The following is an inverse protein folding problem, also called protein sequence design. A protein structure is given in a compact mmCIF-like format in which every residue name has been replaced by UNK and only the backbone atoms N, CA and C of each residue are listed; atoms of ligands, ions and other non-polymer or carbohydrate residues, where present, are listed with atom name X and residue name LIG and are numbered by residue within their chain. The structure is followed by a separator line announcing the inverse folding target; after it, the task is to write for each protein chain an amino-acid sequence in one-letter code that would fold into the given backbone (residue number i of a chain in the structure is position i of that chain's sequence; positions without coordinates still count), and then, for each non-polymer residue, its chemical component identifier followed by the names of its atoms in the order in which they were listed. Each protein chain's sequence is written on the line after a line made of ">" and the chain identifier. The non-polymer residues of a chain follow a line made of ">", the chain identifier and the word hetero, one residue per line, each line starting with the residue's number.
data_IF_638105614168
#
_entry.id   IF_638105614168
#
_cell.length_a   1.000
_cell.length_b   1.000
_cell.length_c   1.000
_cell.angle_alpha   90.00
_cell.angle_beta   90.00
_cell.angle_gamma   90.00
#
_symmetry.space_group_name_H-M   'P 1'
#
loop_
_entity.id
_entity.type
_entity.pdbx_description
1 polymer ?
#
# COMPACT_ATOMS: atom_id res chain seq x y z
N UNK A 1 5.62 -28.93 1.48
CA UNK A 1 5.61 -27.21 1.43
C UNK A 1 5.50 -26.49 -0.57
N UNK A 2 4.72 -25.84 0.16
CA UNK A 2 4.38 -25.44 -1.41
C UNK A 2 5.24 -24.13 -1.48
N UNK A 3 5.50 -23.85 -3.14
CA UNK A 3 6.49 -22.28 -3.27
C UNK A 3 5.95 -22.08 -4.65
N UNK A 4 5.82 -20.90 -4.53
CA UNK A 4 5.67 -20.09 -6.01
C UNK A 4 6.61 -18.85 -6.04
N UNK A 5 7.02 -18.76 -7.28
CA UNK A 5 8.47 -17.84 -8.03
C UNK A 5 7.17 -16.96 -8.44
N UNK A 6 7.03 -15.21 -8.33
CA UNK A 6 6.40 -14.54 -9.00
C UNK A 6 6.97 -13.53 -9.78
N UNK A 7 7.65 -13.72 -10.77
CA UNK A 7 8.53 -12.61 -11.37
C UNK A 7 8.04 -10.89 -11.44
N UNK A 8 8.95 -9.99 -10.90
CA UNK A 8 8.31 -8.62 -10.82
C UNK A 8 8.69 -8.35 -12.79
N UNK A 9 7.40 -7.06 -13.04
CA UNK A 9 7.40 -6.60 -14.43
C UNK A 9 8.06 -5.44 -14.16
N UNK A 10 8.93 -5.13 -12.47
CA UNK A 10 9.39 -3.56 -12.51
C UNK A 10 8.30 -2.98 -12.55
N UNK A 11 6.88 -3.10 -12.05
CA UNK A 11 5.98 -1.98 -11.75
C UNK A 11 5.32 -2.45 -10.54
N UNK A 12 5.88 -1.79 -9.46
CA UNK A 12 5.96 -2.00 -8.23
C UNK A 12 4.66 -2.19 -7.68
N UNK A 13 3.67 -1.22 -8.17
CA UNK A 13 2.28 -1.53 -7.59
C UNK A 13 1.84 -2.19 -7.61
N UNK A 14 1.76 -2.68 -8.91
CA UNK A 14 0.97 -3.69 -9.67
C UNK A 14 1.28 -5.00 -9.09
N UNK A 15 3.36 -5.15 -9.17
CA UNK A 15 3.95 -6.38 -8.82
C UNK A 15 3.21 -6.87 -6.69
N UNK A 16 3.38 -5.85 -6.27
CA UNK A 16 3.02 -5.95 -5.25
C UNK A 16 1.13 -6.56 -4.73
N UNK A 17 0.71 -6.24 -5.53
CA UNK A 17 -0.91 -6.61 -5.92
C UNK A 17 -1.02 -7.72 -6.40
N UNK A 18 0.00 -8.20 -7.49
CA UNK A 18 0.05 -9.55 -7.89
C UNK A 18 0.73 -10.76 -6.46
N UNK A 19 1.77 -10.06 -5.91
CA UNK A 19 2.29 -11.15 -4.97
C UNK A 19 1.02 -11.47 -4.09
N UNK A 20 0.52 -10.27 -3.26
CA UNK A 20 -0.93 -10.37 -2.45
C UNK A 20 -2.03 -11.50 -2.74
N UNK A 21 -2.17 -11.10 -4.35
CA UNK A 21 -3.48 -11.78 -4.63
C UNK A 21 -2.71 -13.12 -5.02
N UNK A 22 -1.73 -13.59 -5.24
CA UNK A 22 -1.33 -14.84 -5.34
C UNK A 22 -1.26 -15.54 -3.80
N UNK A 23 -0.31 -14.54 -2.81
CA UNK A 23 -0.79 -15.38 -1.32
C UNK A 23 -2.37 -15.37 -0.59
N UNK A 24 -2.98 -14.78 -1.27
CA UNK A 24 -4.54 -14.90 -1.00
C UNK A 24 -5.20 -16.08 -1.23
N UNK A 25 -4.88 -16.37 -2.51
CA UNK A 25 -5.41 -17.55 -3.39
C UNK A 25 -4.91 -18.96 -2.46
N UNK A 26 -3.31 -18.97 -2.26
CA UNK A 26 -2.66 -19.66 -1.49
C UNK A 26 -3.18 -19.92 -0.04
N UNK A 27 -3.38 -18.94 0.56
CA UNK A 27 -3.54 -18.59 1.96
C UNK A 27 -5.51 -19.33 1.74
N UNK A 28 -6.68 -19.04 1.01
CA UNK A 28 -7.30 -19.99 0.93
C UNK A 28 -7.86 -20.57 0.59
N UNK A 29 -7.07 -21.59 0.04
CA UNK A 29 -7.10 -23.14 -0.44
C UNK A 29 -6.16 -24.06 0.79
N UNK A 30 -5.16 -23.62 1.32
CA UNK A 30 -4.17 -23.79 2.36
C UNK A 30 -4.59 -23.56 3.98
N UNK A 31 -4.62 -22.74 4.42
CA UNK A 31 -5.34 -21.75 5.64
C UNK A 31 -3.71 -20.83 6.07
N UNK A 32 -2.80 -21.25 5.35
CA UNK A 32 -1.37 -20.60 5.64
C UNK A 32 -1.16 -20.09 4.09
N UNK A 33 -0.10 -18.85 4.70
CA UNK A 33 0.45 -18.31 3.44
C UNK A 33 1.69 -16.96 3.67
N UNK A 34 2.57 -17.38 3.36
CA UNK A 34 3.67 -15.94 3.56
C UNK A 34 3.85 -15.54 2.08
N UNK A 35 4.26 -14.42 2.23
CA UNK A 35 4.61 -13.21 0.57
C UNK A 35 6.34 -12.86 1.69
N UNK A 36 6.90 -13.17 0.17
CA UNK A 36 8.46 -12.66 0.72
C UNK A 36 9.19 -11.84 0.03
N UNK A 37 9.34 -10.67 -0.24
CA UNK A 37 10.22 -10.15 -2.01
C UNK A 37 11.71 -10.57 -1.48
N UNK A 38 11.89 -10.79 -2.35
CA UNK A 38 13.38 -11.50 -2.78
C UNK A 38 14.25 -10.70 -3.61
N UNK A 39 14.00 -9.99 -4.22
CA UNK A 39 14.70 -8.72 -5.35
C UNK A 39 13.98 -8.62 -6.55
N UNK A 40 14.12 -9.46 -6.93
CA UNK A 40 13.48 -9.81 -8.77
C UNK A 40 12.27 -10.53 -8.71
N UNK A 41 12.07 -11.09 -7.69
CA UNK A 41 10.22 -11.90 -7.57
C UNK A 41 10.25 -12.04 -6.30
N UNK A 42 8.95 -12.12 -5.92
CA UNK A 42 8.15 -12.26 -5.12
C UNK A 42 8.24 -14.08 -4.66
N UNK A 43 8.12 -14.31 -3.50
CA UNK A 43 8.38 -15.63 -2.59
C UNK A 43 6.91 -15.93 -2.23
N UNK A 44 5.98 -16.89 -2.42
CA UNK A 44 4.98 -17.27 -1.67
C UNK A 44 4.95 -18.87 -1.86
N UNK A 45 4.95 -18.70 -0.24
CA UNK A 45 4.81 -20.09 0.43
C UNK A 45 3.81 -20.69 1.37
N UNK A 46 3.40 -21.93 1.12
CA UNK A 46 2.64 -22.65 2.59
C UNK A 46 3.76 -23.76 2.84
N UNK A 47 3.17 -23.83 3.92
CA UNK A 47 3.41 -24.98 5.22
C UNK A 47 2.55 -26.42 4.74
N UNK A 48 1.22 -25.66 4.44
CA UNK A 48 0.20 -26.64 4.52
C UNK A 48 -0.37 -27.09 2.90
N UNK A 49 -0.81 -28.10 2.76
CA UNK A 49 -1.01 -28.63 1.50
C UNK A 49 -2.20 -27.92 0.90
N UNK A 50 -2.21 -27.81 -0.19
CA UNK A 50 -3.43 -27.00 -1.08
C UNK A 50 -4.78 -27.79 -1.24
N UNK A 51 -6.10 -27.61 -0.67
CA UNK A 51 -7.47 -27.86 -0.88
C UNK A 51 -8.05 -27.19 -1.95
N UNK A 52 -7.87 -27.98 -3.29
CA UNK A 52 -9.07 -27.47 -4.29
C UNK A 52 -10.32 -27.29 -4.22
N UNK A 53 -10.80 -28.04 -3.43
CA UNK A 53 -12.53 -28.10 -3.02
C UNK A 53 -12.37 -26.87 -2.07
N UNK A 54 -11.60 -26.15 -1.34
CA UNK A 54 -11.83 -24.49 -0.92
C UNK A 54 -11.92 -23.48 -2.28
N UNK A 55 -11.84 -23.60 -3.12
CA UNK A 55 -11.80 -22.92 -4.66
C UNK A 55 -13.17 -21.49 -4.05
N UNK A 56 -14.17 -21.92 -3.30
CA UNK A 56 -15.09 -20.84 -2.96
C UNK A 56 -14.24 -19.93 -1.29
N UNK A 57 -13.53 -20.39 -1.03
CA UNK A 57 -12.93 -19.26 0.27
C UNK A 57 -12.33 -18.17 -0.84
N UNK A 58 -11.94 -18.19 -1.79
CA UNK A 58 -11.30 -17.17 -2.53
C UNK A 58 -12.45 -15.39 -2.88
N UNK A 59 -13.69 -16.60 -2.66
CA UNK A 59 -14.84 -15.25 -3.25
C UNK A 59 -14.93 -14.19 -1.70
N UNK A 60 -14.42 -15.04 -0.79
CA UNK A 60 -14.85 -13.93 0.24
C UNK A 60 -13.88 -12.52 0.40
N UNK A 61 -12.42 -12.99 -0.62
CA UNK A 61 -11.41 -11.96 -0.66
C UNK A 61 -11.74 -10.94 -2.11
N UNK A 62 -13.28 -11.45 -2.62
CA UNK A 62 -13.76 -10.55 -3.62
C UNK A 62 -13.95 -8.60 -3.11
N UNK A 63 -13.87 -8.43 -1.79
CA UNK A 63 -14.82 -7.72 -1.30
C UNK A 63 -15.77 -7.32 -1.66
N UNK A 64 -16.68 -5.69 -1.41
CA UNK A 64 -17.64 -5.30 -1.12
C UNK A 64 -17.96 -4.14 -2.79
N UNK A 65 -19.15 -3.87 -3.37
CA UNK A 65 -18.89 -2.75 -4.17
C UNK A 65 -18.07 -1.75 -4.05
N UNK A 66 -18.15 -0.92 -2.81
CA UNK A 66 -17.08 0.08 -2.29
C UNK A 66 -15.61 -0.14 -2.79
N UNK A 67 -15.37 -1.62 -3.12
CA UNK A 67 -13.65 -1.51 -2.98
C UNK A 67 -13.99 -2.15 -4.38
N UNK A 68 -14.81 -2.85 -5.07
CA UNK A 68 -14.73 -2.35 -6.66
C UNK A 68 -14.67 -0.98 -6.74
N UNK A 69 -15.42 -0.33 -6.57
CA UNK A 69 -15.62 1.18 -7.37
C UNK A 69 -14.35 1.95 -6.79
N UNK A 70 -13.73 1.56 -5.94
CA UNK A 70 -12.46 2.41 -5.77
C UNK A 70 -11.20 1.79 -6.86
N UNK A 71 -10.73 0.18 -6.96
CA UNK A 71 -9.82 0.10 -7.46
C UNK A 71 -9.99 0.45 -9.09
N UNK A 72 -11.86 0.32 -9.53
CA UNK A 72 -11.57 0.47 -10.88
C UNK A 72 -12.37 2.41 -11.02
N UNK A 73 -11.50 3.41 -10.17
CA UNK A 73 -12.29 4.54 -10.17
C UNK A 73 -12.19 4.96 -11.04
N UNK A 74 -11.47 4.48 -12.06
CA UNK A 74 -11.26 5.72 -13.22
C UNK A 74 -12.17 5.05 -14.78
N UNK A 75 -13.35 4.16 -14.74
CA UNK A 75 -13.89 3.32 -15.81
C UNK A 75 -15.50 3.48 -15.34
N UNK A 76 -16.42 3.28 -15.83
CA UNK A 76 -17.54 3.16 -16.01
C UNK A 76 -18.02 2.21 -15.22
N UNK A 77 -19.22 2.37 -14.64
CA UNK A 77 -20.23 1.35 -13.77
C UNK A 77 -20.00 0.15 -14.49
N UNK A 78 -20.49 0.32 -16.25
CA UNK A 78 -20.77 -0.59 -16.87
C UNK A 78 -19.98 -1.73 -17.27
N UNK A 79 -18.65 -0.90 -17.52
CA UNK A 79 -16.92 -1.89 -18.28
C UNK A 79 -16.88 -2.21 -16.03
N UNK A 80 -16.86 -1.40 -15.44
CA UNK A 80 -17.06 -2.25 -14.07
C UNK A 80 -17.54 -3.20 -13.47
N UNK A 81 -18.77 -3.74 -13.98
CA UNK A 81 -19.37 -4.55 -13.58
C UNK A 81 -19.24 -5.50 -14.36
N UNK A 82 -18.53 -5.51 -16.08
CA UNK A 82 -18.07 -6.64 -16.83
C UNK A 82 -16.99 -7.20 -16.30
N UNK A 83 -16.07 -5.91 -15.82
CA UNK A 83 -14.82 -6.37 -15.20
C UNK A 83 -14.89 -7.27 -14.02
N UNK A 84 -15.71 -6.77 -13.25
CA UNK A 84 -15.85 -8.00 -12.04
C UNK A 84 -16.09 -8.77 -12.36
N UNK A 85 -17.56 -9.34 -12.98
CA UNK A 85 -18.12 -10.51 -13.36
C UNK A 85 -16.81 -11.61 -14.55
N UNK A 86 -16.45 -11.26 -15.40
CA UNK A 86 -15.14 -12.46 -15.78
C UNK A 86 -13.89 -12.45 -14.25
N UNK A 87 -13.59 -11.41 -13.66
CA UNK A 87 -12.45 -11.73 -12.81
C UNK A 87 -13.19 -12.23 -12.10
N UNK A 88 -14.39 -12.85 -11.30
CA UNK A 88 -15.00 -13.78 -10.42
C UNK A 88 -15.05 -15.11 -11.09
N UNK A 89 -15.60 -15.02 -12.27
CA UNK A 89 -15.58 -16.58 -12.97
C UNK A 89 -14.35 -16.95 -13.17
N UNK A 90 -13.19 -15.88 -13.42
CA UNK A 90 -12.05 -16.49 -13.80
C UNK A 90 -11.24 -17.18 -11.79
N UNK A 91 -11.42 -16.42 -11.43
CA UNK A 91 -10.72 -17.00 -9.65
C UNK A 91 -11.49 -18.17 -9.09
N UNK A 92 -13.09 -18.40 -9.55
CA UNK A 92 -13.62 -19.65 -8.66
C UNK A 92 -13.68 -20.59 -9.51
N UNK A 93 -12.76 -20.94 -10.73
CA UNK A 93 -12.53 -22.08 -11.51
C UNK A 93 -11.20 -22.52 -11.58
N UNK A 94 -11.64 -24.11 -10.89
CA UNK A 94 -10.54 -24.24 -9.98
C UNK A 94 -9.38 -24.62 -11.37
N UNK A 95 -9.44 -25.08 -12.49
CA UNK A 95 -8.24 -25.56 -13.72
C UNK A 95 -7.27 -23.91 -13.67
N UNK A 96 -8.14 -22.85 -13.55
CA UNK A 96 -7.08 -21.64 -13.83
C UNK A 96 -6.52 -21.54 -13.07
N UNK A 97 -6.73 -21.55 -11.24
CA UNK A 97 -6.52 -21.93 -10.58
C UNK A 97 -5.33 -22.58 -10.28
N UNK A 98 -5.49 -23.79 -10.94
CA UNK A 98 -4.04 -24.58 -10.86
C UNK A 98 -3.22 -24.79 -12.15
N UNK A 99 -3.34 -23.70 -13.05
CA UNK A 99 -2.70 -23.49 -14.10
C UNK A 99 -2.06 -22.25 -13.72
N UNK A 100 -2.21 -21.54 -12.67
CA UNK A 100 -1.28 -20.37 -12.11
C UNK A 100 -0.65 -20.24 -11.45
N UNK A 101 -0.91 -21.77 -10.42
CA UNK A 101 0.11 -22.23 -9.39
C UNK A 101 1.10 -22.99 -10.12
N UNK A 102 0.92 -23.70 -10.98
CA UNK A 102 1.71 -24.51 -11.88
C UNK A 102 2.76 -24.11 -12.52
N UNK A 103 2.13 -22.58 -13.36
CA UNK A 103 2.85 -22.40 -14.05
C UNK A 103 3.97 -21.40 -13.29
N UNK A 104 3.56 -21.24 -11.82
CA UNK A 104 4.72 -20.20 -10.82
C UNK A 104 4.89 -21.09 -9.98
N UNK A 105 5.38 -22.34 -10.16
CA UNK A 105 6.27 -23.55 -9.54
C UNK A 105 7.64 -23.54 -9.25
N UNK A 106 8.19 -22.48 -10.75
CA UNK A 106 9.64 -22.73 -11.61
C UNK A 106 9.56 -21.25 -11.63
N UNK A 107 10.68 -20.19 -11.41
CA UNK A 107 11.47 -19.08 -11.36
C UNK A 107 11.15 -19.33 -13.12
N UNK A 108 10.00 -18.42 -13.53
CA UNK A 108 10.85 -17.70 -15.16
C UNK A 108 10.59 -16.73 -15.39
N UNK A 109 11.40 -16.18 -16.63
CA UNK A 109 11.49 -14.79 -16.66
C UNK A 109 10.23 -13.72 -16.48
N UNK A 110 10.93 -12.34 -16.16
CA UNK A 110 9.94 -10.75 -15.94
C UNK A 110 9.15 -11.39 -17.32
N UNK A 111 7.52 -10.67 -16.14
CA UNK A 111 6.17 -10.44 -16.73
C UNK A 111 6.35 -9.50 -18.23
N UNK A 112 6.63 -10.15 -19.07
CA UNK A 112 6.53 -8.69 -20.40
C UNK A 112 5.25 -7.87 -20.61
N UNK A 113 5.18 -6.76 -20.37
CA UNK A 113 4.15 -6.01 -20.47
C UNK A 113 3.70 -5.86 -21.89
N UNK A 114 2.08 -5.83 -22.19
CA UNK A 114 1.91 -4.91 -23.29
C UNK A 114 1.06 -6.55 -23.91
N UNK A 115 1.88 -7.50 -23.80
CA UNK A 115 1.66 -8.73 -24.49
C UNK A 115 0.12 -9.39 -24.10
N UNK A 116 -0.86 -8.96 -23.59
CA UNK A 116 -1.78 -9.54 -22.96
C UNK A 116 -3.21 -8.90 -23.73
N UNK A 117 -4.21 -8.98 -23.26
CA UNK A 117 -5.79 -8.44 -23.25
C UNK A 117 -6.59 -7.12 -22.22
N UNK A 118 -5.59 -7.62 -21.24
CA UNK A 118 -6.78 -6.93 -20.38
C UNK A 118 -5.76 -5.81 -20.26
N UNK A 119 -7.26 -4.58 -19.75
CA UNK A 119 -6.24 -3.48 -19.54
C UNK A 119 -6.07 -3.29 -18.04
N UNK A 120 -4.38 -2.74 -18.12
CA UNK A 120 -4.01 -2.20 -16.44
C UNK A 120 -4.83 -0.99 -16.40
N UNK A 121 -5.39 -0.76 -15.48
CA UNK A 121 -6.24 0.78 -14.42
C UNK A 121 -5.59 1.22 -13.60
N UNK A 122 -5.13 2.73 -14.04
CA UNK A 122 -4.70 3.31 -13.22
C UNK A 122 -5.00 3.14 -11.50
N UNK A 123 -5.43 2.80 -10.74
CA UNK A 123 -5.27 2.86 -9.56
C UNK A 123 -4.60 1.92 -9.32
N UNK A 124 -4.09 0.67 -10.05
CA UNK A 124 -3.60 -0.47 -9.74
C UNK A 124 -1.78 0.06 -10.20
N UNK A 125 -1.88 0.79 -10.93
CA UNK A 125 -0.35 1.14 -11.72
C UNK A 125 -0.59 2.68 -11.94
N UNK A 126 0.13 3.40 -11.91
CA UNK A 126 -0.23 4.90 -12.00
C UNK A 126 0.68 5.13 -13.25
N UNK A 127 1.61 4.49 -13.59
CA UNK A 127 2.28 4.35 -14.94
C UNK A 127 1.53 3.46 -15.87
N UNK A 128 0.56 2.85 -15.87
CA UNK A 128 -0.83 2.29 -16.65
C UNK A 128 -1.64 3.80 -17.09
N UNK A 129 -1.41 4.75 -16.71
CA UNK A 129 -2.05 5.63 -17.81
C UNK A 129 -1.83 6.19 -18.87
N UNK A 130 -3.25 6.20 -19.69
CA UNK A 130 -2.85 7.01 -21.18
C UNK A 130 -2.25 7.74 -21.27
N UNK A 131 -1.19 8.12 -22.13
CA UNK A 131 -0.25 9.09 -22.66
C UNK A 131 1.20 9.12 -21.70
N UNK A 132 1.78 8.27 -20.85
CA UNK A 132 2.93 8.08 -20.08
C UNK A 132 3.84 7.34 -21.87
N UNK A 133 3.72 7.18 -22.42
CA UNK A 133 4.63 6.18 -23.52
C UNK A 133 4.20 6.35 -24.62
N UNK A 134 6.00 6.22 -25.39
CA UNK A 134 6.18 6.14 -26.43
C UNK A 134 6.04 6.48 -27.78
N UNK A 135 4.38 7.18 -28.10
CA UNK A 135 4.29 7.42 -29.17
C UNK A 135 4.65 8.89 -29.24
N UNK A 136 4.58 9.32 -27.65
CA UNK A 136 4.83 10.76 -27.58
C UNK A 136 6.15 11.39 -27.38
N UNK A 137 6.63 10.18 -26.87
CA UNK A 137 8.13 10.08 -26.55
C UNK A 137 9.08 9.95 -27.95
N UNK A 138 8.19 9.30 -29.18
CA UNK A 138 9.25 9.48 -30.50
C UNK A 138 8.59 9.81 -31.06
N UNK A 139 7.25 11.18 -30.98
CA UNK A 139 7.01 12.06 -31.88
C UNK A 139 6.33 10.90 -33.17
N UNK A 140 5.88 10.35 -32.87
CA UNK A 140 4.92 9.27 -33.82
C UNK A 140 3.55 9.73 -33.55
N UNK A 141 2.96 10.86 -34.42
CA UNK A 141 1.51 11.26 -34.25
C UNK A 141 0.87 11.79 -32.66
N UNK A 142 0.09 12.42 -32.68
CA UNK A 142 -1.08 13.24 -31.06
C UNK A 142 -1.30 11.76 -31.30
N UNK A 143 -1.27 10.78 -31.05
CA UNK A 143 -2.54 9.86 -30.92
C UNK A 143 -2.91 9.64 -29.13
N UNK A 144 -4.08 9.97 -28.46
CA UNK A 144 -4.35 9.18 -27.21
C UNK A 144 -3.55 7.74 -27.33
N UNK A 145 -2.32 7.37 -26.56
CA UNK A 145 -1.41 6.24 -26.42
C UNK A 145 -2.23 4.89 -26.00
N UNK A 146 -2.06 3.76 -26.32
CA UNK A 146 -2.74 2.97 -25.92
C UNK A 146 -3.03 2.51 -24.96
N UNK A 147 -3.67 1.71 -24.45
CA UNK A 147 -4.17 1.24 -22.69
C UNK A 147 -2.76 0.03 -22.41
N UNK A 148 -2.32 -0.07 -21.46
CA UNK A 148 -1.84 -0.96 -21.01
C UNK A 148 -2.46 -2.53 -21.00
N UNK A 149 -1.92 -3.46 -21.69
CA UNK A 149 -2.38 -5.01 -21.98
C UNK A 149 -1.40 -5.75 -20.78
N UNK A 150 -2.23 -6.43 -19.93
CA UNK A 150 -1.87 -7.66 -19.35
C UNK A 150 -2.12 -9.13 -19.44
N UNK A 151 -1.68 -10.09 -19.10
CA UNK A 151 -2.68 -11.44 -19.00
C UNK A 151 -3.72 -11.27 -18.44
N UNK A 152 -4.64 -12.38 -18.28
CA UNK A 152 -5.84 -12.54 -17.48
C UNK A 152 -5.35 -12.85 -15.71
N UNK A 153 -4.33 -13.60 -16.04
CA UNK A 153 -3.36 -14.46 -14.78
C UNK A 153 -3.52 -13.51 -13.94
N UNK A 154 -2.37 -12.40 -14.26
CA UNK A 154 -1.48 -11.24 -14.03
C UNK A 154 -2.91 -10.22 -13.43
N UNK A 155 -3.71 -9.63 -14.32
CA UNK A 155 -4.62 -8.69 -14.26
C UNK A 155 -5.06 -9.72 -13.10
N UNK A 156 -5.93 -10.45 -12.55
CA UNK A 156 -6.98 -11.38 -11.87
C UNK A 156 -6.10 -11.38 -10.43
N UNK A 157 -5.03 -11.76 -10.08
CA UNK A 157 -4.06 -11.85 -9.29
C UNK A 157 -3.56 -9.96 -8.50
N UNK A 158 -3.33 -9.54 -9.36
CA UNK A 158 -3.73 -7.95 -9.03
C UNK A 158 -4.54 -7.55 -8.49
N UNK A 159 -5.83 -7.43 -9.15
CA UNK A 159 -7.19 -7.08 -8.52
C UNK A 159 -7.30 -7.35 -7.33
N UNK A 160 -7.38 -8.93 -7.05
CA UNK A 160 -7.39 -9.72 -5.91
C UNK A 160 -6.62 -9.26 -4.66
N UNK A 161 -5.26 -8.75 -4.85
CA UNK A 161 -4.17 -8.32 -3.92
C UNK A 161 -4.50 -6.76 -3.88
N UNK A 162 -5.12 -5.82 -5.05
CA UNK A 162 -5.45 -4.43 -4.96
C UNK A 162 -6.53 -4.07 -3.71
N UNK A 163 -7.70 -4.93 -4.06
CA UNK A 163 -8.62 -5.48 -3.45
C UNK A 163 -8.53 -5.31 -1.83
N UNK A 164 -7.33 -5.96 -1.27
CA UNK A 164 -7.30 -6.84 -0.13
C UNK A 164 -5.94 -6.21 0.92
N UNK A 165 -5.29 -5.70 -0.42
CA UNK A 165 -4.29 -5.06 0.24
C UNK A 165 -3.78 -3.93 0.55
N UNK A 166 -4.37 -2.82 -0.55
CA UNK A 166 -4.54 -1.45 -0.62
C UNK A 166 -5.53 -0.51 0.82
N UNK A 167 -4.23 0.48 1.19
CA UNK A 167 -4.92 1.18 1.84
C UNK A 167 -5.44 2.24 1.30
N UNK A 168 -6.27 2.88 1.59
CA UNK A 168 -7.12 3.69 0.77
C UNK A 168 -7.49 5.28 1.94
N UNK A 169 -7.10 6.18 1.48
CA UNK A 169 -7.09 7.50 2.01
C UNK A 169 -7.58 9.16 0.82
N UNK A 170 -8.36 9.20 1.85
CA UNK A 170 -8.52 11.02 1.11
C UNK A 170 -8.18 11.88 1.62
N UNK A 171 -7.70 12.87 0.89
CA UNK A 171 -6.88 14.09 0.88
C UNK A 171 -7.15 14.97 0.16
N UNK A 172 -7.21 16.44 0.75
CA UNK A 172 -7.45 17.45 0.08
C UNK A 172 -7.03 17.82 -1.31
N UNK A 173 -6.17 17.24 -1.83
CA UNK A 173 -5.62 16.92 -2.94
C UNK A 173 -5.89 16.08 -3.67
N UNK A 174 -6.83 14.77 -3.62
CA UNK A 174 -7.03 13.65 -3.92
C UNK A 174 -6.85 12.34 -3.24
N UNK A 175 -7.54 11.15 -3.82
CA UNK A 175 -7.02 9.99 -3.03
C UNK A 175 -5.97 9.08 -3.21
N UNK A 176 -5.61 8.92 -1.82
CA UNK A 176 -4.29 8.12 -1.79
C UNK A 176 -4.59 7.08 -1.63
N UNK A 177 -3.95 5.67 -2.26
CA UNK A 177 -3.53 4.45 -2.51
C UNK A 177 -2.42 4.20 -2.06
N UNK A 178 -1.91 3.45 -0.80
CA UNK A 178 -1.24 3.03 -0.38
C UNK A 178 -0.91 1.24 0.10
N UNK A 179 -0.14 0.79 -0.52
CA UNK A 179 0.56 -0.90 -0.66
C UNK A 179 1.55 -1.19 0.25
N UNK A 180 1.43 -2.02 1.08
CA UNK A 180 2.84 -2.39 2.08
C UNK A 180 3.56 -3.23 1.35
N UNK A 181 4.76 -2.79 1.08
CA UNK A 181 5.78 -4.08 0.52
C UNK A 181 5.86 -5.19 1.45
N UNK A 182 6.24 -6.05 1.06
CA UNK A 182 6.13 -7.89 2.10
C UNK A 182 8.05 -7.48 2.37
N UNK A 183 7.95 -7.63 3.16
CA UNK A 183 9.41 -8.47 3.56
C UNK A 183 9.38 -9.91 3.73
N UNK A 184 8.19 -9.86 4.76
CA UNK A 184 8.08 -11.17 5.16
C UNK A 184 6.82 -11.01 5.93
N UNK A 185 5.75 -11.34 5.05
CA UNK A 185 4.20 -11.40 5.83
C UNK A 185 3.32 -12.24 5.44
N UNK A 186 3.00 -12.64 6.61
CA UNK A 186 1.62 -13.77 6.45
C UNK A 186 0.38 -12.96 5.95
N UNK A 187 0.03 -13.91 5.29
CA UNK A 187 -1.31 -13.12 4.50
C UNK A 187 -2.92 -12.73 5.16
N UNK A 188 -2.73 -13.44 6.76
CA UNK A 188 -3.76 -13.54 7.50
C UNK A 188 -3.18 -12.41 8.33
N UNK A 189 -2.22 -11.89 8.78
CA UNK A 189 -1.99 -10.80 9.47
C UNK A 189 -2.22 -9.22 8.77
N UNK A 190 -2.02 -9.10 7.24
CA UNK A 190 -2.11 -8.61 6.70
C UNK A 190 -3.22 -8.14 6.45
N UNK A 191 -4.49 -9.24 6.49
CA UNK A 191 -5.61 -8.36 5.37
C UNK A 191 -6.94 -8.88 6.86
N UNK A 192 -6.54 -9.59 7.85
CA UNK A 192 -7.84 -9.37 9.13
C UNK A 192 -7.23 -8.49 10.04
N UNK A 193 -6.07 -8.27 10.26
CA UNK A 193 -5.70 -7.63 11.37
C UNK A 193 -5.12 -5.78 11.35
N UNK A 194 -3.89 -6.13 9.75
CA UNK A 194 -3.62 -5.11 10.04
C UNK A 194 -4.02 -3.77 9.41
N UNK A 195 -4.23 -4.59 7.78
CA UNK A 195 -5.53 -3.35 6.97
C UNK A 195 -6.42 -2.52 7.89
N UNK A 196 -7.28 -3.80 8.52
CA UNK A 196 -8.46 -3.78 8.67
C UNK A 196 -8.99 -2.38 10.03
N UNK A 197 -7.95 -2.77 10.86
CA UNK A 197 -7.76 -1.56 11.37
C UNK A 197 -7.18 -0.10 11.08
N UNK A 198 -5.65 -0.62 10.32
CA UNK A 198 -5.31 0.93 9.23
C UNK A 198 -6.53 1.62 8.82
N UNK A 199 -7.21 1.09 8.06
CA UNK A 199 -8.75 1.54 7.24
C UNK A 199 -9.47 2.10 7.91
N UNK A 200 -9.78 1.67 9.24
CA UNK A 200 -10.42 2.09 10.10
C UNK A 200 -10.12 3.41 10.83
N UNK A 201 -8.62 3.65 11.43
CA UNK A 201 -7.94 4.82 11.83
C UNK A 201 -7.74 5.82 10.94
N UNK A 202 -7.27 5.62 9.36
CA UNK A 202 -7.37 6.74 8.41
C UNK A 202 -8.44 7.00 7.98
N UNK A 203 -9.72 7.31 8.76
CA UNK A 203 -11.10 7.32 7.87
C UNK A 203 -11.00 9.13 7.71
N UNK A 204 -11.77 9.88 6.33
CA UNK A 204 -11.94 11.30 6.22
C UNK A 204 -10.51 11.68 5.22
N UNK A 205 -10.47 12.77 5.03
CA UNK A 205 -9.60 13.97 4.31
C UNK A 205 -8.74 14.59 5.66
N UNK A 206 -7.45 14.43 5.25
CA UNK A 206 -6.58 15.04 5.54
C UNK A 206 -6.15 16.07 4.79
N UNK A 207 -6.12 17.41 5.26
CA UNK A 207 -6.48 18.87 4.59
C UNK A 207 -4.79 18.84 4.57
N UNK A 208 -3.88 18.64 5.36
CA UNK A 208 -2.67 19.13 4.93
C UNK A 208 -2.01 18.29 4.09
N UNK A 209 -2.93 17.22 3.28
CA UNK A 209 -2.78 17.12 1.51
C UNK A 209 -2.25 15.32 1.90
N UNK A 210 -1.88 15.09 0.75
CA UNK A 210 -1.58 13.39 0.41
C UNK A 210 -0.12 13.01 1.13
N UNK A 211 0.54 13.91 1.40
CA UNK A 211 2.31 13.36 1.72
C UNK A 211 1.84 13.34 3.80
N UNK A 212 1.31 13.92 4.38
CA UNK A 212 0.68 13.72 5.56
C UNK A 212 -0.06 12.37 5.99
N UNK A 213 -1.11 12.40 5.19
CA UNK A 213 -1.84 11.33 4.87
C UNK A 213 -0.93 9.84 4.48
N UNK A 214 0.05 9.54 3.88
CA UNK A 214 0.95 8.71 3.52
C UNK A 214 1.96 8.05 4.94
N UNK A 215 2.21 9.87 5.87
CA UNK A 215 3.50 8.87 6.82
C UNK A 215 2.14 8.44 7.79
N UNK A 216 0.43 9.35 8.10
CA UNK A 216 0.11 8.58 9.15
C UNK A 216 -0.36 6.95 8.66
N UNK A 217 -0.69 6.64 7.87
CA UNK A 217 -0.74 5.56 7.18
C UNK A 217 0.78 4.00 7.47
N UNK A 218 2.11 5.01 7.71
CA UNK A 218 2.92 4.72 7.45
C UNK A 218 3.20 4.37 9.14
N UNK A 219 3.07 5.40 10.18
CA UNK A 219 2.65 5.28 11.77
C UNK A 219 1.94 4.22 11.91
N UNK A 220 1.10 4.31 11.16
CA UNK A 220 -0.53 3.33 11.94
C UNK A 220 0.14 1.47 11.45
N UNK A 221 0.77 1.65 10.33
CA UNK A 221 1.30 0.47 9.90
C UNK A 221 2.45 0.03 11.16
N UNK A 222 3.38 0.78 11.35
CA UNK A 222 4.46 0.33 12.36
C UNK A 222 4.08 0.43 13.68
N UNK A 223 2.92 0.83 14.43
CA UNK A 223 2.15 0.75 15.43
C UNK A 223 1.49 -0.53 15.39
N UNK A 224 0.56 -1.20 14.33
CA UNK A 224 -0.05 -2.34 14.07
C UNK A 224 0.75 -3.33 13.73
N UNK A 225 2.04 -3.74 13.31
CA UNK A 225 3.21 -4.31 13.26
C UNK A 225 3.83 -4.79 14.82
N UNK A 226 4.11 -3.89 15.53
CA UNK A 226 4.62 -3.85 16.91
C UNK A 226 2.83 -4.44 18.00
N UNK A 227 2.12 -4.35 17.63
CA UNK A 227 1.23 -4.89 18.40
C UNK A 227 1.07 -6.65 17.84
N UNK A 228 1.23 -7.01 16.15
CA UNK A 228 0.89 -8.24 16.19
C UNK A 228 2.22 -8.87 16.66
N UNK A 229 3.76 -8.06 16.56
CA UNK A 229 4.55 -8.79 17.20
C UNK A 229 4.25 -9.22 18.97
N UNK A 230 3.77 -8.38 19.51
CA UNK A 230 3.42 -8.17 20.87
C UNK A 230 2.58 -9.99 21.29
N UNK A 231 1.97 -10.39 20.57
CA UNK A 231 0.91 -11.28 19.89
C UNK A 231 1.55 -12.72 19.66
N UNK A 232 2.76 -12.74 18.99
CA UNK A 232 3.22 -13.82 18.90
C UNK A 232 4.40 -14.12 18.01
N UNK A 233 4.79 -15.09 17.81
CA UNK A 233 6.22 -15.50 17.28
C UNK A 233 6.29 -15.18 16.16
N UNK A 234 5.28 -14.82 15.22
CA UNK A 234 5.97 -14.14 13.51
C UNK A 234 5.20 -12.82 13.55
N UNK A 235 6.07 -12.01 13.58
CA UNK A 235 5.92 -10.35 12.77
C UNK A 235 6.15 -10.19 11.53
N UNK A 236 4.69 -9.45 11.07
CA UNK A 236 4.76 -9.11 9.23
C UNK A 236 5.82 -7.96 9.75
N UNK A 237 6.89 -7.75 8.61
CA UNK A 237 7.60 -7.08 8.58
C UNK A 237 7.59 -6.18 6.71
N UNK A 238 7.29 -5.30 6.89
CA UNK A 238 7.31 -4.80 5.81
C UNK A 238 8.42 -3.83 5.66
N UNK A 239 8.62 -3.83 4.04
CA UNK A 239 9.68 -2.94 3.71
C UNK A 239 9.45 -1.10 3.52
N UNK A 240 8.59 -1.06 3.00
CA UNK A 240 8.05 0.27 2.58
C UNK A 240 6.37 0.19 2.19
N UNK A 241 5.63 1.67 1.65
CA UNK A 241 4.77 1.65 1.37
C UNK A 241 4.76 2.30 -0.23
N UNK A 242 4.57 1.23 -1.13
CA UNK A 242 4.43 1.88 -2.64
C UNK A 242 2.87 2.61 -2.86
N UNK A 243 2.73 3.95 -3.19
CA UNK A 243 1.61 4.37 -3.11
C UNK A 243 1.50 4.87 -4.52
N UNK A 244 0.52 5.47 -4.59
CA UNK A 244 0.01 5.95 -5.21
C UNK A 244 -1.74 7.53 -5.71
N UNK A 245 -1.25 8.49 -6.06
CA UNK A 245 -1.99 9.79 -5.50
C UNK A 245 -2.76 9.82 -6.84
N UNK A 246 -4.11 9.83 -6.75
CA UNK A 246 -5.23 10.74 -7.82
C UNK A 246 -5.51 11.67 -7.31
N UNK A 247 -5.61 12.59 -8.26
CA UNK A 247 -7.01 13.98 -8.13
C UNK A 247 -7.95 14.09 -9.32
N UNK A 248 -8.69 14.65 -8.49
CA UNK A 248 -10.01 14.59 -9.85
C UNK A 248 -9.76 15.88 -10.70
N UNK A 249 -9.78 15.51 -11.63
CA UNK A 249 -9.76 17.04 -12.99
C UNK A 249 -11.34 17.31 -13.61
N UNK A 250 -11.92 17.68 -13.31
CA UNK A 250 -13.54 17.75 -13.58
C UNK A 250 -13.89 16.51 -13.10
N UNK A 251 -14.79 16.07 -13.98
CA UNK A 251 -15.31 14.17 -14.01
C UNK A 251 -14.30 13.07 -14.11
N UNK A 252 -12.86 13.78 -14.37
CA UNK A 252 -12.20 12.57 -14.74
C UNK A 252 -10.99 12.95 -13.31
N UNK A 253 -10.69 11.72 -12.86
CA UNK A 253 -9.73 10.93 -12.19
C UNK A 253 -7.98 11.43 -13.21
N UNK A 254 -6.79 11.57 -12.30
CA UNK A 254 -5.54 11.66 -12.92
C UNK A 254 -4.90 11.38 -12.01
N UNK A 255 -3.92 11.02 -12.51
CA UNK A 255 -2.16 10.53 -11.50
C UNK A 255 -1.85 11.95 -10.55
N UNK A 256 -1.58 12.34 -9.77
CA UNK A 256 -0.82 13.46 -9.37
C UNK A 256 0.40 12.91 -8.90
N UNK A 257 0.95 12.13 -8.45
CA UNK A 257 2.21 12.02 -7.87
C UNK A 257 2.07 10.02 -7.69
N UNK A 258 3.24 9.32 -7.83
CA UNK A 258 3.57 8.10 -6.84
C UNK A 258 4.93 8.00 -6.52
N UNK A 259 5.17 6.81 -5.75
CA UNK A 259 6.62 6.46 -5.28
C UNK A 259 6.43 5.57 -4.21
N UNK A 260 8.14 5.48 -3.56
CA UNK A 260 7.79 4.75 -2.64
C UNK A 260 8.32 5.57 -1.14
N UNK A 261 7.15 5.41 -0.20
CA UNK A 261 7.48 6.09 1.53
C UNK A 261 8.35 4.56 1.97
N UNK A 262 9.57 5.32 2.40
CA UNK A 262 10.37 4.73 3.63
C UNK A 262 9.84 3.88 4.76
N UNK A 263 9.67 3.11 5.72
CA UNK A 263 9.80 2.87 6.95
C UNK A 263 10.78 2.40 7.88
N UNK A 264 12.22 2.48 7.06
CA UNK A 264 13.50 2.07 7.93
C UNK A 264 13.38 3.34 9.35
N UNK A 265 13.02 4.59 9.17
CA UNK A 265 13.57 5.41 10.19
C UNK A 265 12.21 4.88 11.22
N UNK A 266 11.00 4.44 11.05
CA UNK A 266 9.74 4.08 11.74
C UNK A 266 10.52 2.96 12.26
N UNK A 267 11.02 2.19 11.66
CA UNK A 267 11.51 0.32 12.51
C UNK A 267 12.44 0.91 12.94
N UNK A 268 13.17 2.06 13.46
CA UNK A 268 14.37 2.22 14.15
C UNK A 268 13.89 2.87 15.53
N UNK A 269 12.92 3.92 15.13
CA UNK A 269 11.72 4.39 16.28
C UNK A 269 11.49 3.34 17.12
N UNK A 270 10.86 2.02 16.72
CA UNK A 270 10.35 1.05 16.98
C UNK A 270 10.99 -0.06 17.68
N UNK A 271 12.57 0.11 17.69
CA UNK A 271 13.01 -1.08 18.19
C UNK A 271 13.74 -0.33 19.25
N UNK A 272 13.14 1.28 19.69
CA UNK A 272 13.66 1.92 21.17
C UNK A 272 12.46 1.88 22.40
N UNK A 273 13.09 1.85 23.32
CA UNK A 273 12.39 1.76 24.68
C UNK A 273 11.25 2.31 24.73
N UNK A 274 11.17 3.87 23.67
CA UNK A 274 10.31 4.78 23.71
C UNK A 274 9.10 4.36 22.57
N UNK A 275 9.60 3.68 21.94
CA UNK A 275 8.68 3.48 20.15
C UNK A 275 7.41 3.96 20.60
N UNK A 276 6.13 3.19 21.33
CA UNK A 276 5.49 3.49 21.58
C UNK A 276 5.32 5.10 21.76
N UNK A 277 5.15 5.58 22.43
CA UNK A 277 5.11 7.32 23.04
C UNK A 277 5.54 7.97 22.00
N UNK A 278 6.37 7.75 21.49
CA UNK A 278 6.92 8.58 20.02
C UNK A 278 6.22 8.58 19.23
N UNK A 279 5.27 7.47 18.56
CA UNK A 279 4.92 6.86 17.34
C UNK A 279 3.04 6.98 17.71
N UNK A 280 3.05 7.10 19.19
CA UNK A 280 1.34 7.59 19.46
C UNK A 280 1.53 8.88 19.59
N UNK A 281 2.21 9.51 19.58
CA UNK A 281 2.38 10.93 19.08
C UNK A 281 2.49 11.82 18.03
N UNK A 282 3.36 10.77 17.31
CA UNK A 282 2.99 11.35 15.92
C UNK A 282 1.76 11.01 15.39
N UNK A 283 0.95 9.76 15.49
CA UNK A 283 0.12 9.32 15.16
C UNK A 283 -0.88 10.81 15.90
N UNK A 284 -1.41 11.11 16.96
CA UNK A 284 -1.80 11.94 17.69
C UNK A 284 -2.20 13.51 16.86
N UNK A 285 -0.95 13.88 16.13
CA UNK A 285 -0.32 14.62 15.61
C UNK A 285 -1.33 15.05 14.24
N UNK A 286 -0.60 13.50 13.48
CA UNK A 286 -1.85 13.42 12.00
C UNK A 286 -2.84 13.41 12.27
N UNK A 287 -3.51 12.99 13.35
CA UNK A 287 -5.01 12.41 13.69
C UNK A 287 -5.82 13.99 14.76
N UNK A 288 -5.71 14.80 15.08
CA UNK A 288 -6.28 15.98 15.70
C UNK A 288 -5.66 17.31 14.83
N UNK A 289 -4.97 17.09 13.77
CA UNK A 289 -4.75 18.15 12.57
C UNK A 289 -5.52 17.82 11.29
N UNK A 290 -5.68 16.36 11.38
CA UNK A 290 -6.16 15.96 9.96
C UNK A 290 -7.85 17.21 9.12
N UNK A 291 -8.47 17.84 10.31
CA UNK A 291 -9.68 18.74 9.74
C UNK A 291 -9.12 20.23 10.16
N UNK A 292 -8.69 20.37 10.67
CA UNK A 292 -7.97 21.66 11.50
C UNK A 292 -7.26 22.73 10.19
N UNK A 293 -7.81 23.93 10.18
CA UNK A 293 -7.43 24.96 9.20
C UNK A 293 -6.18 25.52 10.17
N UNK A 294 -5.40 25.68 9.65
CA UNK A 294 -4.03 26.41 10.47
C UNK A 294 -2.97 25.46 10.54
N UNK A 295 -3.07 24.33 11.41
CA UNK A 295 -2.35 23.15 11.45
C UNK A 295 -1.16 22.52 10.30
N UNK A 296 -1.78 22.89 8.93
CA UNK A 296 -1.37 22.28 8.13
C UNK A 296 0.26 21.97 7.85
N UNK A 297 0.92 22.92 8.48
CA UNK A 297 2.64 22.96 8.70
C UNK A 297 3.12 21.78 9.37
N UNK A 298 2.46 21.80 10.79
CA UNK A 298 3.09 20.63 11.50
C UNK A 298 3.06 19.46 11.24
N UNK A 299 1.61 18.73 10.62
CA UNK A 299 1.90 17.20 9.85
C UNK A 299 2.49 17.03 8.68
N UNK A 300 2.74 17.93 7.80
CA UNK A 300 3.64 18.50 6.87
C UNK A 300 5.08 18.47 7.18
N UNK A 301 5.78 19.07 8.34
CA UNK A 301 6.93 18.88 8.40
C UNK A 301 7.47 17.17 9.47
N UNK A 302 6.20 17.00 10.02
CA UNK A 302 6.48 16.34 10.11
C UNK A 302 6.92 14.90 9.44
N UNK A 303 6.00 15.11 8.26
CA UNK A 303 5.91 13.89 7.57
C UNK A 303 7.31 13.61 6.57
N UNK A 304 7.65 14.52 6.69
CA UNK A 304 8.73 15.35 6.24
C UNK A 304 9.87 14.66 6.74
N UNK A 305 9.68 15.13 8.05
CA UNK A 305 11.14 14.22 8.66
C UNK A 305 10.88 12.65 8.65
N UNK A 306 9.81 12.40 8.97
CA UNK A 306 9.78 10.74 8.65
C UNK A 306 9.83 10.31 7.71
N UNK A 307 9.55 10.73 6.33
CA UNK A 307 10.55 10.09 4.97
C UNK A 307 11.93 9.96 4.29
N UNK A 308 12.46 11.56 5.46
CA UNK A 308 13.77 12.06 5.21
C UNK A 308 14.61 12.38 6.25
N UNK A 309 14.69 11.65 7.19
CA UNK A 309 14.84 11.65 8.49
C UNK A 309 16.71 12.48 8.09
N UNK A 310 16.44 13.46 8.83
CA UNK A 310 17.89 14.66 9.21
C UNK A 310 17.35 15.46 9.97
N UNK A 311 18.99 16.28 10.33
CA UNK A 311 18.91 17.23 11.35
C UNK A 311 17.31 18.43 11.09
N UNK A 312 18.44 18.47 9.62
CA UNK A 312 17.64 19.85 9.31
C UNK A 312 15.76 19.81 9.19
N UNK A 313 15.41 18.45 8.97
CA UNK A 313 13.49 18.47 8.59
C UNK A 313 13.34 17.92 10.22
N UNK A 314 14.41 17.71 11.34
CA UNK A 314 14.33 17.15 12.75
C UNK A 314 13.98 18.54 13.59
N UNK A 315 14.66 19.80 13.25
CA UNK A 315 14.57 21.02 13.71
C UNK A 315 13.26 21.98 13.70
N UNK A 316 13.17 21.45 12.14
CA UNK A 316 12.18 22.53 11.23
C UNK A 316 10.57 21.99 11.96
N UNK A 317 10.59 20.27 12.08
CA UNK A 317 9.71 19.51 13.09
C UNK A 317 9.29 20.31 14.41
N UNK A 318 10.63 20.19 15.56
CA UNK A 318 10.62 20.38 16.66
C UNK A 318 10.19 21.82 16.98
N UNK A 319 10.93 23.29 15.70
CA UNK A 319 10.39 24.37 16.13
C UNK A 319 8.90 24.90 16.18
N UNK A 320 8.00 23.97 15.38
CA UNK A 320 6.59 23.85 14.79
C UNK A 320 5.90 23.40 15.87
N UNK A 321 6.35 21.78 16.40
CA UNK A 321 6.17 21.46 17.74
C UNK A 321 6.06 22.01 18.77
N UNK A 322 6.97 22.95 19.27
CA UNK A 322 7.41 24.10 20.59
C UNK A 322 6.64 24.95 20.23
N UNK A 323 5.77 25.99 18.66
CA UNK A 323 5.36 26.74 19.03
C UNK A 323 4.24 26.42 19.28
N UNK A 324 3.64 25.33 18.53
CA UNK A 324 2.37 24.80 18.96
C UNK A 324 2.12 24.76 20.72
N UNK A 325 3.15 23.81 21.19
CA UNK A 325 3.03 23.59 22.28
C UNK A 325 3.03 25.37 23.39
N UNK A 326 3.42 26.14 23.17
CA UNK A 326 3.60 27.42 23.12
C UNK A 326 2.38 28.43 23.39
N UNK A 327 1.73 28.27 22.45
CA UNK A 327 0.76 29.20 22.26
C UNK A 327 -0.66 28.37 22.63
N UNK A 328 -1.10 29.41 23.37
CA UNK A 328 -2.71 28.85 24.72
C UNK A 328 -3.65 28.38 24.04
N UNK A 329 -3.69 29.07 22.63
CA UNK A 329 -4.96 28.86 21.70
C UNK A 329 -5.20 27.75 20.82
N UNK A 330 -4.18 26.51 20.94
CA UNK A 330 -3.55 25.93 20.18
C UNK A 330 -3.58 24.37 20.92
N UNK A 331 -4.22 22.82 20.21
CA UNK A 331 -3.76 21.64 20.33
C UNK A 331 -2.60 21.05 20.95
N UNK A 332 -2.37 20.94 22.38
CA UNK A 332 -1.40 20.42 22.91
C UNK A 332 -1.25 19.08 23.07
N UNK A 333 -0.22 18.51 22.35
CA UNK A 333 0.78 17.28 22.10
C UNK A 333 1.59 16.78 23.24
N UNK A 334 1.69 17.66 23.97
CA UNK A 334 2.73 17.73 25.34
C UNK A 334 4.09 17.84 24.19
N UNK A 335 5.10 17.99 25.69
CA UNK A 335 6.30 18.50 25.21
C UNK A 335 7.32 16.70 25.19
N UNK A 336 8.30 16.66 24.74
CA UNK A 336 9.29 15.31 24.72
C UNK A 336 10.22 15.24 25.62
N UNK A 337 10.15 14.24 26.45
CA UNK A 337 11.48 14.23 27.76
C UNK A 337 12.41 14.19 26.40
N UNK A 338 13.69 14.32 27.51
CA UNK A 338 15.06 14.75 26.89
C UNK A 338 15.71 13.44 26.49
N UNK A 339 15.04 12.25 27.04
CA UNK A 339 16.20 10.93 26.34
C UNK A 339 15.25 10.50 25.34
N UNK A 340 14.04 11.23 25.35
CA UNK A 340 13.14 11.06 23.48
C UNK A 340 13.79 11.82 22.55
N UNK A 341 14.08 13.19 22.96
CA UNK A 341 15.01 13.95 22.15
C UNK A 341 16.18 13.22 21.58
N UNK A 342 17.11 13.26 22.86
CA UNK A 342 18.34 12.27 22.49
C UNK A 342 18.44 11.11 21.47
N UNK A 343 17.28 10.25 21.81
CA UNK A 343 16.88 8.86 21.08
C UNK A 343 16.54 9.10 19.51
N UNK A 344 15.71 10.40 19.67
CA UNK A 344 15.23 10.86 17.63
C UNK A 344 17.06 11.53 16.89
N UNK A 345 17.35 12.48 17.94
CA UNK A 345 18.67 12.92 17.36
C UNK A 345 19.29 12.26 17.10
N UNK A 346 19.73 11.00 17.89
CA UNK A 346 20.84 9.60 17.48
C UNK A 346 20.89 9.23 16.26
N UNK A 347 19.38 9.14 15.66
CA UNK A 347 19.13 8.30 14.35
C UNK A 347 19.58 9.35 13.07
N UNK A 348 19.09 10.91 13.11
CA UNK A 348 19.26 11.68 12.30
C UNK A 348 20.59 12.32 12.15
N UNK A 349 21.34 12.30 13.29
CA UNK A 349 22.56 13.15 13.19
C UNK A 349 24.32 12.72 12.84
N UNK A 350 23.87 12.11 11.81
CA UNK A 350 25.42 11.28 11.55
C UNK A 350 25.54 11.98 9.74
#
# INVERSE_FOLDING_TARGET
>A
MNRYFLPKAGWEFFDVSRAYGLGIIVHALSGDAVVSDMGGFYLIESKRELNFERIDQIHRFLGDDRAWNRTFLTIGSGQREKTKKRVVEFLGNVENIRNILDDLKELKSPVSIGSGKETLYQPMELAATKGIRDEILLKKQYSEGSSVKVSINDFSLSVLGHINATIRKFSNMGMVFAVPSPTRTRILHLIDEIKKRIDDSVKGLHRAGWFPSLAQIAINLVLEELRVEEGGKFAPKFGSLIYGVMTRTGNQWKPLTGGIFPLDFLHQIAESNEAKDVLNKWKDIFEWTAFRKGYEDLPSTLAEFIANPSLSNYERYIKLHLRNELDKDRIKFGSYEKRVLEGVVSFVGV
#
